data_IF_113007913714
#
_entry.id   IF_113007913714
#
_cell.length_a   1.000
_cell.length_b   1.000
_cell.length_c   1.000
_cell.angle_alpha   90.00
_cell.angle_beta   90.00
_cell.angle_gamma   90.00
#
_symmetry.space_group_name_H-M   'P 1'
#
loop_
_entity.id
_entity.type
_entity.pdbx_description
1 polymer ?
#
# COMPACT_ATOMS: atom_id res chain seq x y z
N UNK A 1 -2.43 1.97 24.20
CA UNK A 1 -2.45 1.73 23.25
C UNK A 1 -1.61 2.91 22.30
N UNK A 2 -0.73 3.19 21.63
CA UNK A 2 0.46 4.08 20.97
C UNK A 2 -0.21 4.22 20.00
N UNK A 3 -0.89 5.35 19.57
CA UNK A 3 -1.02 5.41 17.60
C UNK A 3 0.41 6.66 17.40
N UNK A 4 0.60 5.95 16.24
CA UNK A 4 1.94 6.23 15.87
C UNK A 4 1.03 7.51 14.47
N UNK A 5 1.35 8.25 14.19
CA UNK A 5 1.07 8.98 12.70
C UNK A 5 1.99 10.23 12.29
N UNK A 6 2.23 9.59 10.89
CA UNK A 6 2.98 10.60 9.79
C UNK A 6 2.59 10.98 8.67
N UNK A 7 2.64 12.21 8.20
CA UNK A 7 2.60 12.53 7.21
C UNK A 7 3.86 13.52 6.33
N UNK A 8 3.13 13.75 4.69
CA UNK A 8 4.11 14.16 3.85
C UNK A 8 3.28 14.77 2.65
N UNK A 9 3.68 16.07 1.99
CA UNK A 9 3.44 16.63 1.03
C UNK A 9 3.72 15.94 -0.13
N UNK A 10 3.08 15.87 -1.18
CA UNK A 10 3.00 15.22 -2.53
C UNK A 10 2.38 16.33 -3.18
N UNK A 11 3.17 16.69 -4.18
CA UNK A 11 3.19 17.55 -5.08
C UNK A 11 2.13 16.91 -6.49
N UNK A 12 1.14 16.61 -6.17
CA UNK A 12 0.36 15.96 -7.42
C UNK A 12 -1.57 15.95 -7.16
N UNK A 13 -2.07 15.96 -7.73
CA UNK A 13 -3.70 15.79 -7.26
C UNK A 13 -4.14 14.47 -6.75
N UNK A 14 -4.99 14.55 -5.32
CA UNK A 14 -4.86 13.44 -4.56
C UNK A 14 -5.79 12.56 -5.54
N UNK A 15 -6.39 12.42 -6.26
CA UNK A 15 -6.87 11.44 -7.25
C UNK A 15 -5.86 10.40 -7.47
N UNK A 16 -4.84 10.85 -7.76
CA UNK A 16 -3.62 10.16 -8.63
C UNK A 16 -2.98 9.04 -7.62
N UNK A 17 -2.86 9.97 -6.52
CA UNK A 17 -2.30 8.91 -4.90
C UNK A 17 -3.48 8.34 -4.73
N UNK A 18 -4.31 8.37 -5.07
CA UNK A 18 -5.70 7.15 -4.34
C UNK A 18 -5.80 5.90 -5.66
N UNK A 19 -5.78 6.84 -6.87
CA UNK A 19 -5.71 5.74 -8.05
C UNK A 19 -4.20 4.71 -8.12
N UNK A 20 -3.48 5.16 -7.78
CA UNK A 20 -2.22 4.66 -7.57
C UNK A 20 -2.35 3.11 -6.12
N UNK A 21 -2.65 3.64 -5.33
CA UNK A 21 -3.08 3.02 -3.91
C UNK A 21 -4.10 1.82 -4.45
N UNK A 22 -5.03 2.12 -5.16
CA UNK A 22 -5.97 0.89 -5.41
C UNK A 22 -5.23 -0.01 -6.45
N UNK A 23 -3.70 0.24 -6.89
CA UNK A 23 -2.99 -0.98 -7.64
C UNK A 23 -1.62 -1.41 -6.71
N UNK A 24 -2.20 -1.40 -4.97
CA UNK A 24 -0.97 -1.27 -4.05
C UNK A 24 -0.24 -2.48 -4.48
N UNK A 25 -0.17 -3.85 -4.17
CA UNK A 25 0.26 -5.02 -4.71
C UNK A 25 0.96 -4.76 -5.68
N UNK A 26 0.53 -4.50 -6.97
CA UNK A 26 1.21 -4.02 -8.06
C UNK A 26 2.08 -3.24 -7.98
N UNK A 27 2.02 -1.92 -7.15
CA UNK A 27 3.35 -0.66 -7.24
C UNK A 27 3.78 -0.79 -5.77
N UNK A 28 3.42 -1.80 -4.95
CA UNK A 28 4.26 -1.97 -3.29
C UNK A 28 5.72 -1.74 -3.41
N UNK A 29 6.67 -2.21 -4.06
CA UNK A 29 8.02 -2.13 -4.36
C UNK A 29 8.58 -0.65 -4.83
N UNK A 30 7.16 -0.09 -5.82
CA UNK A 30 8.11 1.02 -6.14
C UNK A 30 7.90 2.00 -5.27
N UNK A 31 7.31 2.12 -4.21
CA UNK A 31 6.95 2.91 -2.99
C UNK A 31 8.35 3.36 -2.30
N UNK A 32 8.74 2.21 -1.57
CA UNK A 32 10.19 2.04 -0.77
C UNK A 32 10.97 1.14 -1.11
N UNK A 33 12.28 1.59 -0.74
CA UNK A 33 13.21 0.28 -1.33
C UNK A 33 13.79 -0.68 -0.69
N UNK A 34 12.80 -1.03 0.70
CA UNK A 34 12.55 -1.88 1.67
C UNK A 34 11.64 -3.02 1.40
N UNK A 35 10.33 -2.85 0.62
CA UNK A 35 9.52 -3.39 0.22
C UNK A 35 10.33 -4.81 -0.54
N UNK A 36 9.91 -5.65 0.04
CA UNK A 36 9.98 -7.25 -0.86
C UNK A 36 9.13 -7.68 -1.70
N UNK A 37 7.50 -7.70 -1.39
CA UNK A 37 6.49 -8.33 -2.48
C UNK A 37 5.27 -8.30 -1.58
N UNK A 38 4.09 -7.62 -2.37
CA UNK A 38 2.69 -7.99 -1.92
C UNK A 38 1.80 -8.53 -2.81
N UNK A 39 1.22 -9.50 -2.32
CA UNK A 39 -0.17 -9.93 -3.13
C UNK A 39 -1.45 -10.27 -1.62
N UNK A 40 -2.56 -10.27 -3.04
CA UNK A 40 -3.56 -10.95 -2.21
C UNK A 40 -3.75 -12.55 -2.01
N UNK A 41 -3.59 -12.39 -0.70
CA UNK A 41 -3.11 -14.16 -0.31
C UNK A 41 -4.96 -14.49 -0.08
N UNK A 42 -6.08 -13.88 0.15
CA UNK A 42 -7.54 -14.33 0.06
C UNK A 42 -8.14 -12.97 -0.15
N UNK A 43 -9.15 -13.48 -1.13
CA UNK A 43 -10.14 -12.28 -1.75
C UNK A 43 -10.32 -11.69 -3.19
N UNK A 44 -10.63 -11.13 -3.36
CA UNK A 44 -10.25 -9.88 -4.50
C UNK A 44 -10.35 -8.38 -3.84
N UNK A 45 -8.77 -7.82 -4.94
CA UNK A 45 -8.51 -6.53 -4.93
C UNK A 45 -9.75 -5.62 -4.40
N UNK A 46 -9.11 -4.96 -3.03
CA UNK A 46 -10.04 -3.92 -2.31
C UNK A 46 -11.49 -3.95 -1.93
N UNK A 47 -11.84 -5.70 -1.60
CA UNK A 47 -12.88 -5.68 -1.26
C UNK A 47 -12.68 -6.11 0.60
N UNK A 48 -13.83 -5.55 1.07
CA UNK A 48 -13.95 -5.86 2.47
C UNK A 48 -13.89 -7.31 2.67
N UNK A 49 -13.52 -7.49 3.99
CA UNK A 49 -12.85 -8.81 4.23
C UNK A 49 -11.38 -9.58 2.92
N UNK A 50 -10.89 -9.36 2.81
CA UNK A 50 -9.75 -10.17 1.79
C UNK A 50 -8.35 -9.60 2.44
N UNK A 51 -7.57 -10.48 2.17
CA UNK A 51 -6.45 -10.73 2.83
C UNK A 51 -5.16 -10.16 2.11
N UNK A 52 -3.92 -9.06 2.23
CA UNK A 52 -2.83 -8.73 1.55
C UNK A 52 -1.77 -9.30 2.47
N UNK A 53 -0.67 -9.67 2.05
CA UNK A 53 0.27 -10.11 2.25
C UNK A 53 1.21 -9.29 1.75
N UNK A 54 2.10 -8.44 2.49
CA UNK A 54 3.07 -7.52 2.33
C UNK A 54 4.48 -8.23 3.29
N UNK A 55 5.56 -8.11 2.56
CA UNK A 55 6.83 -8.02 3.20
C UNK A 55 7.91 -7.20 2.90
N UNK A 56 8.52 -6.45 4.01
CA UNK A 56 9.22 -5.36 4.06
C UNK A 56 10.56 -5.97 4.51
N UNK A 57 11.82 -5.40 4.28
CA UNK A 57 13.19 -5.43 5.38
C UNK A 57 13.32 -4.50 6.19
N UNK A 58 13.23 -4.42 7.71
CA UNK A 58 13.37 -3.75 8.34
C UNK A 58 14.61 -3.93 9.56
#
# INVERSE_FOLDING_TARGET
MKTLKEFIEINVPPKLIWDWLLKFAENYCEWHPSHVKSYWEKGEPNKVGSILYSEENI
#
